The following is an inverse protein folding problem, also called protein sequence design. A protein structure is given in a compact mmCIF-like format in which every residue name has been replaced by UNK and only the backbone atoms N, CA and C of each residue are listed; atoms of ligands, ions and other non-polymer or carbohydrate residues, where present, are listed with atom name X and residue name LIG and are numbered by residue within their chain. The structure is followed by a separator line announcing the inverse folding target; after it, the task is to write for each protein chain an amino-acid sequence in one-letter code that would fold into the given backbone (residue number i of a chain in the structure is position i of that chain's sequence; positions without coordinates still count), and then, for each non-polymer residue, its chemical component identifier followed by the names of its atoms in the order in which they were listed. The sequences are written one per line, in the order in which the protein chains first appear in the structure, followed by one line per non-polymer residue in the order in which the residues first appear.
data_IF_879140653017
#
_entry.id   IF_879140653017
#
_cell.length_a   1.000
_cell.length_b   1.000
_cell.length_c   1.000
_cell.angle_alpha   90.00
_cell.angle_beta   90.00
_cell.angle_gamma   90.00
#
_symmetry.space_group_name_H-M   'P 1'
#
loop_
_entity.id
_entity.type
_entity.pdbx_description
1 polymer ?
#
# COMPACT_ATOMS: atom_id res chain seq x y z
N UNK A 1 12.93 16.22 -0.51
CA UNK A 1 12.03 14.83 -1.24
C UNK A 1 13.67 14.03 -1.11
N UNK A 2 13.33 12.88 -0.24
CA UNK A 2 14.34 11.79 -0.11
C UNK A 2 14.94 11.06 -1.49
N UNK A 3 15.76 10.98 -1.64
CA UNK A 3 16.18 10.33 -3.11
C UNK A 3 15.82 8.98 -2.86
N UNK A 4 15.05 7.83 -3.90
CA UNK A 4 14.67 6.73 -4.16
C UNK A 4 14.89 6.43 -5.72
N UNK A 5 16.18 5.17 -5.80
CA UNK A 5 16.60 5.04 -7.21
C UNK A 5 17.05 6.18 -7.92
N UNK A 6 16.57 6.14 -8.94
CA UNK A 6 16.66 7.35 -9.74
C UNK A 6 15.60 8.36 -10.05
N UNK A 7 14.15 8.66 -8.95
CA UNK A 7 13.22 9.06 -8.71
C UNK A 7 13.53 9.87 -7.12
N UNK A 8 12.75 10.35 -6.74
CA UNK A 8 12.70 10.92 -5.14
C UNK A 8 11.08 10.18 -4.67
N UNK A 9 11.47 10.13 -3.36
CA UNK A 9 10.23 9.32 -2.43
C UNK A 9 8.81 9.86 -3.10
N UNK A 10 8.85 11.03 -3.84
CA UNK A 10 7.49 12.06 -3.83
C UNK A 10 6.85 11.22 -4.83
N UNK A 11 7.73 10.74 -5.91
CA UNK A 11 7.11 10.26 -7.01
C UNK A 11 7.63 8.47 -7.08
N UNK A 12 8.26 7.69 -6.50
CA UNK A 12 7.91 6.44 -6.70
C UNK A 12 8.15 5.52 -5.02
N UNK A 13 7.93 6.47 -3.81
CA UNK A 13 7.82 5.91 -2.96
C UNK A 13 6.86 5.86 -2.06
N UNK A 14 5.63 5.35 -3.03
CA UNK A 14 4.34 5.26 -2.47
C UNK A 14 4.29 3.68 -1.73
N UNK A 15 4.58 2.83 -2.56
CA UNK A 15 4.94 1.56 -1.42
C UNK A 15 5.67 2.01 -0.50
N UNK A 16 6.77 2.22 -0.25
CA UNK A 16 7.35 2.37 1.15
C UNK A 16 6.56 3.27 1.98
N UNK A 17 5.60 4.46 1.59
CA UNK A 17 4.97 5.27 2.21
C UNK A 17 3.66 4.32 3.10
N UNK A 18 3.41 3.45 1.92
CA UNK A 18 2.06 2.38 2.44
C UNK A 18 2.43 1.44 3.46
N UNK A 19 3.57 1.23 3.23
CA UNK A 19 4.30 0.40 4.22
C UNK A 19 4.58 0.32 5.80
N UNK A 20 4.98 2.37 6.11
CA UNK A 20 4.83 2.60 7.10
C UNK A 20 3.83 2.90 7.56
N UNK A 21 2.94 3.43 6.96
CA UNK A 21 1.54 3.22 7.43
C UNK A 21 0.86 1.99 7.99
N UNK A 22 1.30 1.15 6.85
CA UNK A 22 0.54 -0.03 7.96
C UNK A 22 1.48 -0.71 9.22
N UNK A 23 2.68 -0.52 8.89
CA UNK A 23 3.72 -0.93 10.18
C UNK A 23 3.01 -0.20 11.40
N UNK A 24 2.88 1.02 11.00
CA UNK A 24 2.59 1.95 12.15
C UNK A 24 1.53 1.88 13.25
N UNK A 25 -0.04 1.58 12.08
CA UNK A 25 -1.18 1.07 12.27
C UNK A 25 -1.03 0.05 13.08
N UNK A 26 -0.28 -1.38 13.05
CA UNK A 26 -0.54 -2.26 13.28
C UNK A 26 0.23 -2.65 14.53
N UNK A 27 1.20 -2.33 14.91
CA UNK A 27 2.28 -2.23 15.18
C UNK A 27 2.90 -1.26 16.34
N UNK A 28 2.37 -0.32 16.25
CA UNK A 28 2.69 1.19 16.90
C UNK A 28 4.30 1.84 16.70
N UNK A 29 4.51 0.99 16.04
CA UNK A 29 6.26 0.95 15.82
C UNK A 29 6.64 2.55 14.64
N UNK A 30 7.06 3.72 15.05
CA UNK A 30 6.96 4.82 14.85
C UNK A 30 8.44 4.53 13.91
N UNK A 31 9.50 3.96 14.53
CA UNK A 31 10.83 3.93 13.58
C UNK A 31 10.27 3.30 11.84
N UNK A 32 9.46 2.72 11.85
CA UNK A 32 9.65 2.66 10.42
C UNK A 32 9.10 3.32 9.39
N UNK A 33 10.05 4.22 9.06
CA UNK A 33 9.93 5.34 8.64
C UNK A 33 9.89 5.39 7.14
N UNK A 34 8.94 6.31 6.32
CA UNK A 34 9.06 6.31 4.94
C UNK A 34 10.25 6.35 3.69
N UNK A 35 11.09 7.42 4.53
CA UNK A 35 12.81 7.51 3.48
C UNK A 35 13.19 6.21 4.38
N UNK A 36 13.60 5.65 5.45
CA UNK A 36 14.15 4.57 5.91
C UNK A 36 13.56 3.01 4.94
N UNK A 37 12.48 2.72 4.97
CA UNK A 37 11.81 2.10 4.07
C UNK A 37 12.32 1.88 2.62
N UNK A 38 12.51 3.09 1.78
CA UNK A 38 12.85 3.46 1.04
C UNK A 38 14.31 3.39 0.59
N UNK A 39 15.05 3.39 1.87
CA UNK A 39 16.46 2.59 1.88
C UNK A 39 16.32 1.28 2.02
N UNK A 40 15.58 0.67 2.42
CA UNK A 40 15.37 -0.69 2.58
C UNK A 40 15.50 -1.11 1.53
N UNK A 41 14.43 -0.82 0.98
CA UNK A 41 13.99 -1.07 -0.56
C UNK A 41 15.15 -0.98 -1.71
N UNK A 42 15.81 0.15 -2.04
CA UNK A 42 16.84 0.21 -2.65
C UNK A 42 18.45 -0.68 -2.22
N UNK A 43 18.51 -0.61 -1.41
CA UNK A 43 19.54 -1.78 -0.52
C UNK A 43 19.17 -3.26 -0.87
N UNK A 44 18.16 -3.65 -1.14
CA UNK A 44 17.49 -5.09 -0.61
C UNK A 44 17.33 -5.22 -2.10
N UNK A 45 17.56 -4.30 -2.94
CA UNK A 45 17.77 -4.71 -4.23
C UNK A 45 15.80 -4.63 -4.82
N UNK A 46 15.03 -4.00 -4.33
CA UNK A 46 13.43 -3.82 -4.50
C UNK A 46 12.97 -2.80 -5.13
N UNK A 47 13.67 -1.61 -5.68
CA UNK A 47 13.67 -1.03 -6.64
C UNK A 47 14.03 -0.82 -8.14
N UNK A 48 12.73 -0.98 -8.66
CA UNK A 48 12.76 -1.26 -10.12
C UNK A 48 13.01 0.36 -10.89
N UNK A 49 14.17 0.24 -12.07
CA UNK A 49 13.95 1.40 -12.57
C UNK A 49 12.76 1.70 -13.38
N UNK A 50 12.18 2.86 -13.33
CA UNK A 50 10.80 3.29 -14.09
C UNK A 50 9.69 2.96 -13.67
N UNK A 51 9.64 1.87 -12.57
CA UNK A 51 7.94 1.26 -12.07
C UNK A 51 8.34 1.20 -10.31
N UNK A 52 9.50 1.74 -9.91
CA UNK A 52 9.21 2.17 -8.57
C UNK A 52 9.69 0.78 -7.84
N UNK A 53 8.87 0.80 -6.55
CA UNK A 53 9.38 -0.56 -5.81
C UNK A 53 9.05 -2.09 -6.57
N UNK A 54 9.62 -2.81 -5.76
CA UNK A 54 8.77 -4.31 -6.34
C UNK A 54 8.06 -4.97 -5.44
N UNK A 55 7.43 -5.25 -6.46
CA UNK A 55 5.90 -6.26 -5.66
C UNK A 55 6.57 -7.23 -4.02
N UNK A 56 7.76 -7.85 -4.00
CA UNK A 56 8.49 -8.50 -3.23
C UNK A 56 8.56 -7.86 -1.81
N UNK A 57 8.89 -6.41 -2.07
CA UNK A 57 9.34 -5.61 -0.57
C UNK A 57 8.08 -5.89 -0.03
N UNK A 58 6.46 -5.96 -0.18
CA UNK A 58 5.83 -5.71 0.30
C UNK A 58 5.52 -6.94 1.23
N UNK A 59 5.89 -7.87 0.97
CA UNK A 59 5.50 -9.53 2.03
C UNK A 59 6.96 -8.87 2.88
N UNK A 60 8.56 -8.97 2.35
CA UNK A 60 9.45 -8.99 3.19
C UNK A 60 9.36 -8.15 4.11
N UNK A 61 9.42 -6.82 3.66
CA UNK A 61 9.12 -5.14 4.25
C UNK A 61 8.35 -5.76 5.69
N UNK A 62 7.02 -6.43 5.67
CA UNK A 62 6.37 -6.94 6.34
C UNK A 62 6.98 -7.45 7.79
N UNK A 63 7.53 -8.40 7.26
CA UNK A 63 8.11 -9.79 7.88
C UNK A 63 8.98 -9.23 9.11
N UNK A 64 9.54 -8.27 8.11
CA UNK A 64 11.18 -7.62 8.94
C UNK A 64 10.56 -6.78 10.39
N UNK A 65 9.37 -6.19 10.37
CA UNK A 65 8.77 -5.54 11.40
C UNK A 65 7.37 -6.64 11.83
N UNK A 66 7.65 -7.71 11.94
CA UNK A 66 6.33 -8.46 12.48
C UNK A 66 5.21 -8.48 12.11
N UNK A 67 4.91 -7.91 10.96
CA UNK A 67 3.82 -8.23 10.71
C UNK A 67 3.63 -9.26 9.08
N UNK A 68 2.85 -10.05 9.50
CA UNK A 68 2.11 -11.25 8.43
C UNK A 68 1.15 -10.57 7.32
N UNK A 69 2.19 -10.66 6.64
CA UNK A 69 1.52 -10.41 5.04
C UNK A 69 1.17 -11.69 4.36
N UNK A 70 0.02 -11.54 3.84
CA UNK A 70 -0.51 -12.64 2.52
C UNK A 70 -1.15 -11.65 1.12
N UNK A 71 -0.77 -12.44 0.44
CA UNK A 71 -0.43 -12.23 -0.82
C UNK A 71 -1.74 -12.55 -2.05
N UNK A 72 -2.61 -11.82 -2.78
CA UNK A 72 -3.85 -11.72 -3.38
C UNK A 72 -3.72 -11.54 -5.02
N UNK A 73 -4.18 -11.94 -5.87
CA UNK A 73 -4.40 -11.34 -7.33
C UNK A 73 -5.87 -10.59 -7.33
N UNK A 74 -6.77 -11.13 -6.41
CA UNK A 74 -7.80 -10.20 -6.04
C UNK A 74 -8.51 -10.33 -5.01
N UNK A 75 -9.75 -10.04 -4.92
CA UNK A 75 -10.62 -10.74 -3.39
C UNK A 75 -12.02 -9.87 -3.45
N UNK A 76 -12.92 -10.96 -3.23
CA UNK A 76 -13.82 -10.42 -3.34
C UNK A 76 -14.54 -9.43 -2.42
N UNK A 77 -15.32 -8.49 -2.10
CA UNK A 77 -15.93 -7.52 -1.95
C UNK A 77 -16.20 -7.89 0.28
N UNK A 78 -17.04 -8.99 0.39
CA UNK A 78 -17.10 -9.46 1.66
C UNK A 78 -15.77 -10.12 2.21
N UNK A 79 -14.82 -10.15 1.37
CA UNK A 79 -13.76 -10.51 2.09
C UNK A 79 -13.21 -9.31 2.38
N UNK A 80 -12.92 -8.60 1.80
CA UNK A 80 -12.14 -7.43 2.30
C UNK A 80 -12.57 -6.71 3.50
N UNK A 81 -13.97 -6.24 3.83
CA UNK A 81 -14.90 -6.13 4.55
C UNK A 81 -14.37 -7.09 5.93
N UNK A 82 -14.77 -8.44 5.53
CA UNK A 82 -14.23 -9.42 6.41
C UNK A 82 -12.87 -9.11 7.31
N UNK A 83 -11.98 -8.87 6.62
CA UNK A 83 -9.95 -8.44 6.54
C UNK A 83 -10.21 -7.26 7.74
N UNK A 84 -11.39 -5.83 7.23
CA UNK A 84 -10.88 -5.19 7.60
C UNK A 84 -11.55 -5.09 9.13
N UNK A 85 -12.63 -5.69 9.35
CA UNK A 85 -13.32 -6.08 10.70
C UNK A 85 -12.29 -6.69 11.36
N UNK A 86 -11.60 -7.66 11.06
CA UNK A 86 -10.90 -8.12 11.69
C UNK A 86 -9.28 -7.60 12.16
N UNK A 87 -9.50 -6.25 11.61
CA UNK A 87 -8.25 -5.10 12.17
C UNK A 87 -7.03 -4.93 11.15
N UNK A 88 -7.10 -6.08 10.51
CA UNK A 88 -6.22 -5.72 9.44
C UNK A 88 -5.92 -4.68 8.64
N UNK A 89 -5.24 -4.49 7.79
CA UNK A 89 -4.80 -3.27 6.96
C UNK A 89 -4.68 -4.06 5.25
N UNK A 90 -4.78 -3.32 4.66
CA UNK A 90 -4.92 -3.85 2.71
C UNK A 90 -4.01 -2.91 2.34
N UNK A 91 -3.23 -3.24 1.19
CA UNK A 91 -2.24 -2.42 0.57
C UNK A 91 -2.63 -3.22 -1.37
N UNK A 92 -2.90 -2.09 -1.98
CA UNK A 92 -3.30 -2.36 -3.38
C UNK A 92 -2.50 -1.57 -4.04
N UNK A 93 -2.03 -2.58 -5.14
CA UNK A 93 -0.84 -2.22 -6.30
C UNK A 93 -1.96 -2.06 -7.43
N UNK A 94 -2.12 -0.76 -7.47
CA UNK A 94 -3.49 -0.20 -8.71
C UNK A 94 -2.51 -0.02 -10.12
N UNK A 95 -3.40 -0.10 -11.06
CA UNK A 95 -3.24 -0.04 -12.52
C UNK A 95 -3.24 1.21 -12.71
N UNK A 96 -3.02 1.53 -14.38
CA UNK A 96 -3.38 2.81 -14.42
C UNK A 96 -4.50 3.31 -14.30
N UNK A 97 -5.52 4.38 -14.02
CA UNK A 97 -6.81 4.91 -13.71
C UNK A 97 -6.62 6.21 -12.97
N UNK A 98 -7.70 6.33 -11.97
CA UNK A 98 -8.25 6.67 -11.20
C UNK A 98 -7.13 7.31 -9.89
N UNK A 99 -6.47 6.78 -9.66
CA UNK A 99 -5.49 6.29 -8.66
C UNK A 99 -3.86 7.59 -9.40
N UNK A 100 -3.98 6.84 -10.69
CA UNK A 100 -2.40 7.07 -11.06
C UNK A 100 -2.79 7.02 -12.21
N UNK A 101 -1.63 7.68 -13.77
CA UNK A 101 -1.92 7.44 -14.94
C UNK A 101 -0.77 6.17 -15.07
N UNK A 102 0.23 5.80 -14.21
CA UNK A 102 1.27 4.86 -14.30
C UNK A 102 1.60 3.28 -13.50
N UNK A 103 0.27 3.54 -12.49
CA UNK A 103 0.22 2.20 -11.80
C UNK A 103 0.86 2.96 -10.32
N UNK A 104 0.33 2.74 -8.90
CA UNK A 104 0.17 3.44 -7.34
C UNK A 104 0.34 2.44 -6.67
N UNK A 105 0.32 2.59 -5.26
CA UNK A 105 -0.02 1.72 -4.02
C UNK A 105 -1.07 2.59 -3.27
N UNK A 106 -2.33 2.20 -3.02
CA UNK A 106 -3.09 2.80 -2.15
C UNK A 106 -2.88 1.93 -0.60
N UNK A 107 -3.75 2.16 0.10
CA UNK A 107 -3.87 1.69 1.60
C UNK A 107 -5.33 1.86 1.69
N UNK A 108 -6.04 0.91 1.89
CA UNK A 108 -7.12 0.35 2.30
C UNK A 108 -7.74 -0.30 3.84
N UNK A 109 -8.02 1.18 4.70
CA UNK A 109 -7.60 0.78 6.24
C UNK A 109 -8.97 0.66 7.00
N UNK A 110 -10.51 1.14 6.28
CA UNK A 110 -11.78 0.67 6.71
C UNK A 110 -13.00 0.98 5.57
N UNK A 111 -13.96 0.26 6.17
CA UNK A 111 -14.77 0.60 5.21
C UNK A 111 -16.12 1.04 6.59
N UNK A 112 -17.26 1.49 5.25
CA UNK A 112 -18.85 1.96 6.00
C UNK A 112 -19.70 1.74 4.65
N UNK A 113 -21.33 2.13 4.70
CA UNK A 113 -22.24 1.82 3.99
C UNK A 113 -21.98 2.52 2.50
N UNK A 114 -20.74 3.98 2.56
CA UNK A 114 -20.48 4.04 1.84
C UNK A 114 -19.14 4.09 0.35
N UNK A 115 -18.92 3.18 1.29
CA UNK A 115 -17.62 2.32 0.15
C UNK A 115 -16.28 2.14 1.30
N UNK A 116 -15.63 2.37 0.73
CA UNK A 116 -14.27 1.70 1.03
C UNK A 116 -13.39 3.24 1.54
N UNK A 117 -12.36 3.10 2.91
CA UNK A 117 -11.97 4.58 2.84
C UNK A 117 -10.65 3.65 2.61
N UNK A 118 -9.74 5.04 1.68
CA UNK A 118 -8.54 4.45 0.73
C UNK A 118 -7.47 5.75 1.23
N UNK A 119 -6.30 5.53 1.91
CA UNK A 119 -4.95 6.22 1.91
C UNK A 119 -4.36 6.04 0.53
N UNK A 120 -4.40 7.72 0.36
CA UNK A 120 -3.73 7.37 -1.02
C UNK A 120 -2.53 8.40 -0.84
N UNK A 121 -0.94 7.92 -1.09
CA UNK A 121 0.14 8.87 -0.30
C UNK A 121 0.37 10.16 -1.22
N UNK A 122 -0.48 10.61 -2.25
CA UNK A 122 -0.06 11.60 -3.47
C UNK A 122 -1.33 12.29 -3.22
N UNK A 123 -2.32 12.20 -3.03
CA UNK A 123 -3.57 12.51 -3.48
C UNK A 123 -4.33 12.53 -2.37
N UNK A 124 -4.55 14.06 -1.57
CA UNK A 124 -5.61 14.06 -0.29
C UNK A 124 -6.90 13.93 -0.85
N UNK A 125 -7.36 14.43 -1.83
CA UNK A 125 -8.64 13.88 -2.57
C UNK A 125 -9.21 12.31 -2.83
N UNK A 126 -8.33 11.92 -3.29
CA UNK A 126 -8.45 10.22 -3.25
C UNK A 126 -8.78 9.48 -1.63
N UNK A 127 -8.37 10.23 -0.98
CA UNK A 127 -7.88 9.85 0.69
C UNK A 127 -8.99 10.45 1.37
N UNK A 128 -10.14 11.59 0.68
CA UNK A 128 -11.30 11.84 1.04
C UNK A 128 -12.32 11.65 1.15
N UNK A 129 -12.53 10.40 0.27
CA UNK A 129 -13.68 10.35 -0.26
C UNK A 129 -13.91 8.56 -0.52
N UNK A 130 -14.82 8.02 -0.29
CA UNK A 130 -15.43 6.76 -0.41
C UNK A 130 -15.40 6.27 -1.59
N UNK A 131 -14.71 4.99 -1.58
CA UNK A 131 -14.87 4.15 -2.82
C UNK A 131 -15.36 3.08 -2.66
N UNK A 132 -15.78 2.24 -3.85
CA UNK A 132 -16.44 1.40 -4.34
C UNK A 132 -16.07 0.39 -5.01
N UNK A 133 -16.47 -1.07 -4.54
CA UNK A 133 -15.53 -2.58 -4.63
C UNK A 133 -15.36 -2.09 -5.75
N UNK A 134 -16.42 -2.13 -6.94
CA UNK A 134 -16.27 -2.49 -8.41
C UNK A 134 -15.07 -1.65 -9.16
N UNK A 135 -15.13 -0.18 -8.65
CA UNK A 135 -14.01 0.79 -9.07
C UNK A 135 -12.30 0.77 -8.65
N UNK A 136 -12.22 -0.17 -7.36
CA UNK A 136 -10.88 -0.36 -6.67
C UNK A 136 -10.73 -1.96 -7.53
N UNK A 137 -11.82 -2.89 -7.72
CA UNK A 137 -11.23 -4.30 -8.28
C UNK A 137 -11.22 -3.70 -9.82
N UNK A 138 -11.62 -2.86 -10.18
CA UNK A 138 -11.26 -3.07 -11.39
C UNK A 138 -10.33 -2.31 -11.94
N UNK A 139 -9.08 -1.64 -11.33
CA UNK A 139 -7.91 -1.07 -11.18
C UNK A 139 -6.70 -2.02 -10.63
N UNK A 140 -7.20 -2.84 -9.30
CA UNK A 140 -5.87 -3.42 -8.81
C UNK A 140 -5.38 -3.99 -9.51
N UNK A 141 -4.18 -4.74 -9.41
CA UNK A 141 -3.55 -5.53 -10.01
C UNK A 141 -2.74 -6.69 -9.03
N UNK A 142 -2.68 -6.36 -8.12
CA UNK A 142 -2.03 -7.17 -6.20
C UNK A 142 -2.85 -7.09 -5.72
N UNK A 143 -3.40 -7.27 -4.05
CA UNK A 143 -3.68 -7.10 -2.86
C UNK A 143 -2.66 -7.28 -2.20
N UNK A 144 -2.16 -7.43 -0.92
CA UNK A 144 -1.57 -8.03 0.01
C UNK A 144 -2.65 -7.21 1.27
N UNK A 145 -2.75 -8.17 2.25
CA UNK A 145 -3.46 -8.26 3.39
C UNK A 145 -2.52 -8.55 4.78
N UNK A 146 -2.46 -7.84 5.64
CA UNK A 146 -1.30 -7.14 6.77
C UNK A 146 -2.34 -7.35 8.26
N UNK A 147 -1.64 -8.15 8.68
CA UNK A 147 -1.95 -8.62 9.95
C UNK A 147 -0.70 -8.68 11.06
N UNK A 148 -1.14 -8.20 12.35
CA UNK A 148 -0.43 -7.84 13.08
C UNK A 148 0.03 -9.11 14.17
#
# INVERSE_FOLDING_TARGET
YQPYGQSNIGISGCGPTCMAMVIYSLTRNSDALPDMLAQEAMTGGYYIMGTGTAWSFMNECASAYGVIASQFASLEQWELEDRLEDGNMIICAMGPGDFSAQGHFIVIYDYTSDGFCVNDPFSYTNSSKKWDYATLSSQWQQIWVYAA
#
